data_IF_387334158133
#
_entry.id   IF_387334158133
#
_cell.length_a   1.000
_cell.length_b   1.000
_cell.length_c   1.000
_cell.angle_alpha   90.00
_cell.angle_beta   90.00
_cell.angle_gamma   90.00
#
_symmetry.space_group_name_H-M   'P 1'
#
loop_
_entity.id
_entity.type
_entity.pdbx_description
1 polymer ?
#
# COMPACT_ATOMS: atom_id res chain seq x y z
N UNK A 1 5.90 -2.83 -48.89
CA UNK A 1 7.01 -1.98 -49.43
C UNK A 1 8.31 -3.26 -49.52
N UNK A 2 8.50 -3.77 -49.68
CA UNK A 2 9.51 -5.28 -49.71
C UNK A 2 10.98 -4.30 -49.16
N UNK A 3 11.67 -4.16 -48.13
CA UNK A 3 13.05 -3.96 -47.92
C UNK A 3 13.33 -5.45 -47.81
N UNK A 4 14.11 -5.79 -48.70
CA UNK A 4 15.16 -6.74 -48.53
C UNK A 4 15.85 -7.40 -47.54
N UNK A 5 16.42 -7.98 -46.84
CA UNK A 5 17.22 -8.63 -45.93
C UNK A 5 18.31 -10.26 -46.54
N UNK A 6 18.68 -9.91 -47.94
CA UNK A 6 19.53 -11.55 -48.06
C UNK A 6 21.17 -11.18 -47.48
N UNK A 7 21.24 -11.38 -46.74
CA UNK A 7 22.47 -11.90 -45.71
C UNK A 7 22.85 -12.99 -45.88
N UNK A 8 23.44 -14.05 -46.56
CA UNK A 8 24.62 -15.24 -46.65
C UNK A 8 25.68 -14.69 -45.39
N UNK A 9 25.66 -15.36 -44.38
CA UNK A 9 26.26 -15.19 -43.16
C UNK A 9 27.10 -16.96 -43.25
N UNK A 10 27.71 -17.49 -44.82
CA UNK A 10 28.63 -18.67 -45.00
C UNK A 10 29.90 -17.59 -44.13
N UNK A 11 30.52 -17.68 -43.36
CA UNK A 11 32.02 -17.95 -43.35
C UNK A 11 32.27 -19.03 -42.40
N UNK A 12 32.82 -20.55 -43.84
CA UNK A 12 33.58 -21.06 -43.39
C UNK A 12 34.78 -21.52 -42.80
N UNK A 13 34.88 -21.94 -41.41
CA UNK A 13 36.46 -22.49 -41.01
C UNK A 13 36.89 -23.64 -40.38
N UNK A 14 37.26 -24.13 -40.68
CA UNK A 14 37.85 -25.77 -40.79
C UNK A 14 38.82 -25.67 -39.42
N UNK A 15 37.98 -25.78 -38.09
CA UNK A 15 38.49 -26.28 -37.21
C UNK A 15 37.28 -26.73 -35.81
N UNK A 16 36.78 -27.86 -35.74
CA UNK A 16 37.01 -28.41 -34.01
C UNK A 16 35.92 -27.38 -33.46
N UNK A 17 35.04 -27.57 -33.38
CA UNK A 17 34.08 -28.37 -32.45
C UNK A 17 32.49 -27.54 -32.35
N UNK A 18 31.57 -28.74 -32.00
CA UNK A 18 30.13 -28.17 -31.70
C UNK A 18 30.14 -26.86 -31.47
N UNK A 19 29.41 -25.84 -32.27
CA UNK A 19 28.71 -25.35 -32.13
C UNK A 19 27.04 -25.04 -31.67
N UNK A 20 26.58 -25.17 -30.44
CA UNK A 20 25.08 -25.09 -30.26
C UNK A 20 24.22 -24.51 -31.54
N UNK A 21 23.41 -25.26 -32.25
CA UNK A 21 22.54 -24.45 -32.97
C UNK A 21 21.71 -23.66 -31.82
N UNK A 22 21.71 -22.84 -31.58
CA UNK A 22 20.60 -21.84 -30.89
C UNK A 22 20.18 -20.92 -32.43
N UNK A 23 19.07 -21.78 -32.49
CA UNK A 23 18.39 -21.02 -33.58
C UNK A 23 17.92 -19.85 -33.07
N UNK A 24 18.29 -17.93 -33.64
CA UNK A 24 17.90 -17.49 -33.34
C UNK A 24 16.83 -16.89 -33.91
N UNK A 25 15.66 -17.16 -33.29
CA UNK A 25 14.45 -16.17 -33.74
C UNK A 25 14.56 -15.31 -33.63
N UNK A 26 14.78 -14.35 -33.85
CA UNK A 26 14.79 -12.75 -33.87
C UNK A 26 13.32 -12.47 -34.06
N UNK A 27 12.28 -12.15 -32.72
CA UNK A 27 11.00 -11.63 -33.02
C UNK A 27 10.93 -10.19 -33.18
N UNK A 28 10.56 -10.22 -34.56
CA UNK A 28 10.19 -9.15 -35.18
C UNK A 28 9.27 -7.97 -33.89
N UNK A 29 9.42 -6.97 -34.17
CA UNK A 29 8.75 -6.19 -33.03
C UNK A 29 7.56 -6.35 -33.12
N UNK A 30 7.24 -6.61 -31.85
CA UNK A 30 5.55 -6.20 -31.09
C UNK A 30 5.21 -4.86 -31.13
N UNK A 31 3.57 -4.17 -31.87
CA UNK A 31 3.55 -3.14 -31.50
C UNK A 31 2.76 -3.31 -29.67
N UNK A 32 3.32 -2.42 -29.46
CA UNK A 32 2.92 -2.72 -27.82
C UNK A 32 1.44 -1.44 -27.55
N UNK A 33 0.75 -2.51 -27.44
CA UNK A 33 -0.95 -1.82 -26.87
C UNK A 33 -0.85 -1.40 -25.80
N UNK A 34 0.19 -1.59 -24.60
CA UNK A 34 0.12 -1.57 -23.30
C UNK A 34 -0.07 0.53 -23.12
N UNK A 35 0.09 1.06 -23.95
CA UNK A 35 0.01 2.60 -23.84
C UNK A 35 -1.25 3.29 -24.37
N UNK A 36 -1.85 2.35 -24.74
CA UNK A 36 -3.53 2.73 -24.98
C UNK A 36 -4.47 2.63 -23.89
N UNK A 37 -3.68 2.09 -22.60
CA UNK A 37 -4.91 1.55 -21.68
C UNK A 37 -4.60 2.87 -20.39
N UNK A 38 -5.74 3.63 -19.95
CA UNK A 38 -5.44 3.84 -18.76
C UNK A 38 -5.77 3.31 -17.56
N UNK A 39 -4.22 3.04 -17.21
CA UNK A 39 -3.68 2.48 -15.95
C UNK A 39 -4.07 3.70 -14.75
N UNK A 40 -4.62 2.93 -13.56
CA UNK A 40 -4.43 3.91 -12.36
C UNK A 40 -3.15 3.56 -12.04
N UNK A 41 -2.35 5.41 -11.57
CA UNK A 41 -0.93 5.69 -11.48
C UNK A 41 -1.38 6.42 -9.99
N UNK A 42 -0.27 5.40 -8.78
CA UNK A 42 -0.27 6.30 -7.37
C UNK A 42 1.31 6.25 -7.13
N UNK A 43 1.17 7.09 -6.82
CA UNK A 43 2.62 7.02 -6.18
C UNK A 43 2.88 6.49 -4.19
N UNK A 44 1.91 5.03 -3.99
CA UNK A 44 1.77 4.67 -2.70
C UNK A 44 2.23 3.41 -3.17
N UNK A 45 3.45 3.21 -2.14
CA UNK A 45 4.11 1.95 -2.15
C UNK A 45 3.05 0.52 -2.27
N UNK A 46 2.79 -0.42 -2.71
CA UNK A 46 2.48 -1.54 -2.69
C UNK A 46 2.21 -2.34 -1.26
N UNK A 47 3.94 -2.15 -0.92
CA UNK A 47 3.62 -2.97 0.34
C UNK A 47 5.19 -1.87 1.45
N UNK A 48 4.79 -1.67 2.89
CA UNK A 48 5.65 -1.25 3.69
C UNK A 48 6.07 -2.32 4.42
N UNK A 49 8.32 -1.96 4.42
CA UNK A 49 8.72 -3.13 5.23
C UNK A 49 8.25 -2.25 7.04
N UNK A 50 8.46 -3.24 7.71
CA UNK A 50 7.97 -3.24 9.48
C UNK A 50 8.88 -1.75 9.64
N UNK A 51 10.22 -1.49 9.75
CA UNK A 51 11.15 -0.41 10.02
C UNK A 51 10.42 0.87 9.34
N UNK A 52 10.32 0.65 7.53
CA UNK A 52 9.63 1.77 7.49
C UNK A 52 7.72 2.30 7.94
N UNK A 53 6.59 1.10 8.61
CA UNK A 53 6.09 1.15 9.02
C UNK A 53 5.90 2.45 10.23
N UNK A 54 6.88 1.81 11.42
CA UNK A 54 6.98 2.65 12.59
C UNK A 54 7.72 3.96 12.49
N UNK A 55 8.39 4.56 11.22
CA UNK A 55 8.80 5.77 10.73
C UNK A 55 7.64 6.44 10.32
N UNK A 56 7.02 6.34 9.71
CA UNK A 56 5.21 6.82 9.39
C UNK A 56 4.39 7.07 10.50
N UNK A 57 4.04 5.90 10.87
CA UNK A 57 3.51 5.97 12.13
C UNK A 57 4.03 7.29 13.17
N UNK A 58 5.03 7.35 13.70
CA UNK A 58 5.54 8.33 14.30
C UNK A 58 4.83 9.47 13.74
N UNK A 59 5.70 9.42 12.62
CA UNK A 59 5.36 10.95 11.53
C UNK A 59 4.10 11.22 11.22
N UNK A 60 3.06 10.65 11.44
CA UNK A 60 1.49 11.14 11.32
C UNK A 60 1.29 11.34 12.34
N UNK A 61 1.75 10.76 13.92
CA UNK A 61 1.44 10.81 15.12
C UNK A 61 1.79 12.27 15.20
N UNK A 62 2.93 13.09 14.70
CA UNK A 62 3.69 14.03 15.13
C UNK A 62 2.91 15.26 14.49
N UNK A 63 2.02 14.94 12.93
CA UNK A 63 1.75 15.97 12.25
C UNK A 63 0.29 15.82 12.46
N UNK A 64 -0.65 14.48 12.65
CA UNK A 64 -1.80 14.91 12.77
C UNK A 64 -2.64 15.18 13.77
N UNK A 65 -2.14 16.13 15.09
CA UNK A 65 -2.58 16.93 16.12
C UNK A 65 -4.03 16.35 16.49
N UNK A 66 -3.62 14.84 16.85
CA UNK A 66 -5.25 14.59 17.48
C UNK A 66 -5.73 14.94 18.84
N UNK A 67 -4.86 16.00 19.37
CA UNK A 67 -5.55 16.07 19.99
C UNK A 67 -7.03 17.35 19.78
N UNK A 68 -6.66 18.06 18.91
CA UNK A 68 -7.47 18.85 18.21
C UNK A 68 -8.28 18.10 17.16
N UNK A 69 -8.33 17.22 17.07
CA UNK A 69 -9.43 15.99 16.23
C UNK A 69 -10.63 15.77 16.45
N UNK A 70 -10.59 15.82 18.22
CA UNK A 70 -11.87 15.34 18.84
C UNK A 70 -12.37 16.68 19.50
N UNK A 71 -12.11 17.91 18.99
CA UNK A 71 -12.94 19.02 19.30
C UNK A 71 -13.60 19.64 17.62
N UNK A 72 -12.51 19.00 16.66
CA UNK A 72 -13.11 19.61 14.93
C UNK A 72 -14.18 18.23 15.33
N UNK A 73 -14.38 17.58 15.75
CA UNK A 73 -15.24 16.24 15.25
C UNK A 73 -16.46 16.73 16.04
N UNK A 74 -16.42 17.21 17.38
CA UNK A 74 -17.42 18.21 18.20
C UNK A 74 -18.32 19.06 17.54
N UNK A 75 -17.61 19.56 16.74
CA UNK A 75 -18.41 20.97 16.32
C UNK A 75 -18.89 20.95 14.70
N UNK A 76 -18.30 19.86 14.22
CA UNK A 76 -18.52 19.50 13.12
C UNK A 76 -19.86 18.44 13.02
N UNK A 77 -20.33 17.76 14.08
CA UNK A 77 -20.92 16.75 14.03
C UNK A 77 -22.12 17.66 14.09
N UNK A 78 -23.54 16.81 13.41
CA UNK A 78 -24.59 17.55 13.35
C UNK A 78 -26.05 16.36 13.40
N UNK A 79 -25.43 15.03 13.57
CA UNK A 79 -26.60 14.44 14.34
C UNK A 79 -26.60 13.61 16.08
N UNK A 80 -27.75 13.04 16.01
CA UNK A 80 -27.49 12.78 17.53
C UNK A 80 -26.57 12.27 18.04
N UNK A 81 -26.16 12.67 19.41
CA UNK A 81 -25.40 12.41 20.11
C UNK A 81 -25.56 10.79 20.67
N UNK A 82 -24.25 10.24 20.73
CA UNK A 82 -23.90 8.95 20.72
C UNK A 82 -22.90 9.34 21.78
N UNK A 83 -23.06 8.26 23.44
CA UNK A 83 -22.06 8.34 24.82
C UNK A 83 -21.75 6.89 24.78
N UNK A 84 -20.41 6.85 24.63
CA UNK A 84 -19.47 5.47 24.69
C UNK A 84 -19.06 5.65 26.18
N UNK A 85 -19.66 4.70 27.30
CA UNK A 85 -18.89 4.95 28.63
C UNK A 85 -18.10 3.25 28.45
N UNK A 86 -16.87 3.79 28.68
CA UNK A 86 -15.52 2.89 28.08
C UNK A 86 -15.28 2.84 29.93
N UNK A 87 -15.12 1.99 30.65
CA UNK A 87 -14.85 1.58 32.02
C UNK A 87 -13.42 2.05 32.56
N UNK A 88 -13.27 2.71 33.82
CA UNK A 88 -11.45 2.81 34.12
C UNK A 88 -10.73 1.79 33.89
N UNK A 89 -10.09 1.12 33.69
CA UNK A 89 -9.02 -0.06 33.30
C UNK A 89 -8.42 -0.24 34.67
N UNK A 90 -8.55 -1.40 35.31
CA UNK A 90 -7.67 -1.87 36.31
C UNK A 90 -6.42 -1.43 36.64
N UNK A 91 -5.93 -0.87 37.39
CA UNK A 91 -4.62 -0.67 37.70
C UNK A 91 -3.72 -1.98 38.32
N UNK A 92 -3.86 -3.08 37.83
CA UNK A 92 -3.13 -4.32 38.30
C UNK A 92 -2.09 -4.37 37.55
N UNK A 93 -1.44 -4.17 36.73
CA UNK A 93 0.19 -4.24 36.09
C UNK A 93 -0.42 -3.64 34.65
N UNK A 94 0.98 -3.80 33.63
CA UNK A 94 1.20 -3.83 32.55
C UNK A 94 -0.15 -3.53 31.48
N UNK A 95 -0.20 -2.89 30.47
CA UNK A 95 -1.32 -3.04 29.36
C UNK A 95 -0.43 -4.10 28.48
N UNK A 96 -1.65 -5.13 28.84
CA UNK A 96 -1.42 -6.51 27.76
C UNK A 96 -2.22 -6.24 26.72
N UNK A 97 -2.45 -7.46 25.36
CA UNK A 97 -3.25 -7.15 24.58
C UNK A 97 -4.43 -7.49 24.70
N UNK A 98 -4.46 -7.98 25.79
CA UNK A 98 -6.63 -7.49 25.99
C UNK A 98 -6.76 -6.10 26.43
N UNK A 99 -5.81 -5.32 26.87
CA UNK A 99 -6.21 -3.74 27.08
C UNK A 99 -6.22 -3.09 25.49
N UNK A 100 -5.39 -3.25 24.76
CA UNK A 100 -5.15 -2.95 23.46
C UNK A 100 -6.49 -3.49 22.49
N UNK A 101 -7.18 -4.66 22.67
CA UNK A 101 -8.42 -5.20 21.90
C UNK A 101 -8.99 -4.13 22.27
N UNK A 102 -9.52 -4.43 23.79
CA UNK A 102 -10.83 -3.24 24.75
C UNK A 102 -11.00 -1.93 23.75
N UNK A 103 -9.29 -1.09 23.89
CA UNK A 103 -9.04 0.21 23.00
C UNK A 103 -9.60 0.24 21.82
N UNK A 104 -9.01 -0.56 20.63
CA UNK A 104 -9.36 -0.50 19.74
C UNK A 104 -10.88 -0.88 19.57
N UNK A 105 -11.55 -2.06 20.00
CA UNK A 105 -12.97 -2.29 20.06
C UNK A 105 -13.83 -1.12 20.26
N UNK A 106 -13.74 -0.21 21.48
CA UNK A 106 -14.47 0.44 21.67
C UNK A 106 -13.83 1.69 20.70
N UNK A 107 -12.92 1.79 20.49
CA UNK A 107 -12.84 3.40 19.19
C UNK A 107 -13.10 2.80 17.78
N UNK A 108 -13.52 1.29 17.42
CA UNK A 108 -14.01 1.16 16.32
C UNK A 108 -15.36 1.73 16.09
N UNK A 109 -16.02 1.46 17.33
CA UNK A 109 -17.79 1.69 17.41
C UNK A 109 -17.90 2.89 17.18
N UNK A 110 -17.00 3.78 18.50
CA UNK A 110 -16.96 5.25 18.21
C UNK A 110 -16.38 6.04 16.83
N UNK A 111 -16.15 5.50 15.90
CA UNK A 111 -16.05 5.96 14.69
C UNK A 111 -16.88 5.54 13.63
N UNK A 112 -17.28 4.24 14.25
CA UNK A 112 -18.15 3.91 13.16
C UNK A 112 -20.02 4.29 12.88
N UNK A 113 -19.93 5.01 14.69
CA UNK A 113 -21.25 6.04 14.92
C UNK A 113 -20.33 7.58 14.61
N UNK A 114 -20.76 7.85 13.60
CA UNK A 114 -20.41 9.24 13.21
C UNK A 114 -20.17 10.99 14.29
N UNK A 115 -21.06 10.30 15.38
CA UNK A 115 -21.55 11.28 16.19
C UNK A 115 -21.07 10.69 17.72
N UNK A 116 -19.75 9.86 17.77
CA UNK A 116 -19.55 9.98 19.42
C UNK A 116 -18.96 11.13 19.75
N UNK A 117 -19.59 11.61 20.97
CA UNK A 117 -19.18 12.81 21.74
C UNK A 117 -18.31 13.03 22.74
N UNK A 118 -18.36 11.73 23.80
CA UNK A 118 -17.67 11.35 24.83
C UNK A 118 -17.25 9.87 25.11
N UNK A 119 -15.89 9.35 25.15
CA UNK A 119 -15.59 8.43 26.02
C UNK A 119 -15.11 8.42 27.34
N UNK A 120 -16.18 8.18 28.02
CA UNK A 120 -16.02 8.45 29.53
C UNK A 120 -15.55 6.96 30.46
#
# INVERSE_FOLDING_TARGET
MPHGLTRSCCVFSKSRQRSCFQTCIRYSGKISYSGTVLLPKTGFPQRITGAKRSENDEKIAKHACFEDHYAWQRENNTGPDFILHDGPPYANGDTHLGHAVNKVTSAGIALSYTNCLSIV
#
